data_IF_705892775095
#
_entry.id   IF_705892775095
#
_cell.length_a   1.000
_cell.length_b   1.000
_cell.length_c   1.000
_cell.angle_alpha   90.00
_cell.angle_beta   90.00
_cell.angle_gamma   90.00
#
_symmetry.space_group_name_H-M   'P 1'
#
loop_
_entity.id
_entity.type
_entity.pdbx_description
1 polymer ?
#
# COMPACT_ATOMS: atom_id res chain seq x y z
N UNK A 1 3.83 -24.27 9.19
CA UNK A 1 3.45 -23.38 9.43
C UNK A 1 4.00 -22.47 9.14
N UNK A 2 3.54 -21.60 8.53
CA UNK A 2 4.18 -20.85 9.01
C UNK A 2 4.14 -20.22 9.72
N UNK A 3 4.95 -19.57 10.65
CA UNK A 3 4.68 -19.08 11.53
C UNK A 3 4.26 -17.54 10.79
N UNK A 4 3.23 -17.27 10.63
CA UNK A 4 3.36 -15.96 9.98
C UNK A 4 3.25 -14.42 11.32
N UNK A 5 5.15 -14.04 11.12
CA UNK A 5 5.33 -13.38 12.14
C UNK A 5 4.87 -12.03 12.78
N UNK A 6 3.85 -11.62 12.04
CA UNK A 6 2.77 -10.47 12.18
C UNK A 6 1.55 -11.02 12.96
N UNK A 7 0.89 -11.88 13.44
CA UNK A 7 -0.14 -12.91 13.64
C UNK A 7 -0.85 -12.23 14.52
N UNK A 8 -0.71 -11.27 15.03
CA UNK A 8 -1.75 -11.07 17.04
C UNK A 8 -2.81 -9.33 16.44
N UNK A 9 -1.85 -9.04 15.56
CA UNK A 9 -2.12 -7.48 15.37
C UNK A 9 -3.10 -6.71 14.23
N UNK A 10 -3.69 -5.89 14.25
CA UNK A 10 -4.61 -5.27 13.25
C UNK A 10 -4.59 -4.32 13.38
N UNK A 11 -4.23 -3.26 12.02
CA UNK A 11 -3.08 -3.41 10.83
C UNK A 11 -2.35 -4.23 11.26
N UNK A 12 -1.42 -5.13 10.54
CA UNK A 12 -0.27 -5.54 10.36
C UNK A 12 0.68 -5.52 9.36
N UNK A 13 1.73 -4.77 8.84
CA UNK A 13 2.95 -5.34 8.29
C UNK A 13 3.91 -5.84 8.48
N UNK A 14 3.89 -6.67 7.54
CA UNK A 14 5.25 -7.91 7.83
C UNK A 14 6.32 -7.24 6.99
N UNK A 15 7.37 -8.57 7.15
CA UNK A 15 8.14 -8.55 6.19
C UNK A 15 7.93 -8.55 5.06
N UNK A 16 8.16 -8.22 3.85
CA UNK A 16 8.23 -7.90 2.56
C UNK A 16 7.00 -7.10 2.21
N UNK A 17 6.74 -6.18 3.26
CA UNK A 17 4.95 -5.15 3.05
C UNK A 17 4.01 -5.81 2.96
N UNK A 18 3.63 -7.35 3.31
CA UNK A 18 2.45 -8.13 3.11
C UNK A 18 2.03 -7.17 4.30
N UNK A 19 0.64 -7.26 4.08
CA UNK A 19 -0.34 -6.00 5.09
C UNK A 19 -1.44 -7.06 5.03
N UNK A 20 -2.24 -7.10 6.65
CA UNK A 20 -3.21 -7.69 7.17
C UNK A 20 -4.16 -6.85 8.13
N UNK A 21 -5.16 -7.00 7.88
CA UNK A 21 -6.31 -6.74 8.91
C UNK A 21 -7.55 -7.34 9.05
N UNK A 22 -8.41 -6.95 9.98
CA UNK A 22 -9.40 -7.73 10.09
C UNK A 22 -10.96 -6.86 9.63
N UNK A 23 -12.24 -7.59 8.69
CA UNK A 23 -13.10 -6.48 8.61
C UNK A 23 -13.59 -5.84 9.34
N UNK A 24 -13.65 -4.52 8.57
CA UNK A 24 -14.61 -3.02 8.99
C UNK A 24 -13.93 -2.63 10.39
N UNK A 25 -12.34 -3.17 10.78
CA UNK A 25 -11.48 -2.41 11.33
C UNK A 25 -10.93 -1.10 10.84
N UNK A 26 -10.62 0.19 11.41
CA UNK A 26 -10.52 1.50 11.10
C UNK A 26 -9.10 1.67 11.51
N UNK A 27 -8.06 2.22 10.86
CA UNK A 27 -7.04 2.37 11.20
C UNK A 27 -6.34 3.30 9.89
N UNK A 28 -5.05 3.61 10.63
CA UNK A 28 -4.14 4.53 9.62
C UNK A 28 -2.69 3.86 9.54
N UNK A 29 -2.65 3.43 8.17
CA UNK A 29 -0.89 3.20 7.90
C UNK A 29 -0.22 4.25 7.28
N UNK A 30 0.60 4.31 7.11
CA UNK A 30 2.06 5.42 6.98
C UNK A 30 2.85 4.78 6.54
N UNK A 31 2.96 5.08 5.60
CA UNK A 31 4.13 3.82 4.77
C UNK A 31 5.21 5.63 3.76
N UNK A 32 6.47 4.82 4.12
CA UNK A 32 8.01 5.77 3.88
C UNK A 32 8.35 4.87 2.69
N UNK A 33 8.36 5.39 1.31
CA UNK A 33 8.69 4.46 0.12
C UNK A 33 10.09 4.99 -0.44
N UNK A 34 11.03 4.20 0.12
CA UNK A 34 12.23 4.46 -0.74
C UNK A 34 12.48 4.17 -2.30
N UNK A 35 12.05 5.32 -3.13
CA UNK A 35 12.35 4.91 -4.64
C UNK A 35 14.08 4.85 -5.28
N UNK A 36 14.38 4.05 -5.57
CA UNK A 36 15.41 3.62 -6.16
C UNK A 36 15.37 3.40 -7.51
N UNK A 37 16.60 4.40 -8.31
CA UNK A 37 16.52 3.98 -9.86
C UNK A 37 17.46 2.11 -9.59
N UNK A 38 17.53 2.05 -10.92
CA UNK A 38 18.21 0.72 -11.61
C UNK A 38 19.86 0.64 -11.47
N UNK A 39 20.71 1.88 -10.63
CA UNK A 39 21.29 1.72 -9.86
C UNK A 39 21.51 1.59 -8.80
N UNK A 40 20.28 1.46 -8.17
CA UNK A 40 20.02 1.07 -6.36
C UNK A 40 20.55 2.82 -5.81
N UNK A 41 20.12 3.38 -6.75
CA UNK A 41 20.54 4.64 -6.14
C UNK A 41 19.24 6.10 -5.64
N UNK A 42 18.66 6.62 -4.53
CA UNK A 42 17.48 6.50 -4.12
C UNK A 42 17.23 8.50 -5.11
N UNK A 43 15.65 8.37 -5.50
CA UNK A 43 15.20 9.00 -6.57
C UNK A 43 14.81 10.10 -5.01
N UNK A 44 15.21 11.47 -5.58
CA UNK A 44 14.50 12.70 -4.93
C UNK A 44 13.20 12.75 -5.30
N UNK A 45 12.56 13.49 -4.48
CA UNK A 45 10.64 13.49 -4.61
C UNK A 45 10.57 14.91 -4.55
N UNK A 46 9.93 15.32 -5.70
CA UNK A 46 9.79 16.93 -6.11
C UNK A 46 8.77 17.26 -5.40
N UNK A 47 8.08 18.63 -5.47
CA UNK A 47 7.43 19.19 -4.87
C UNK A 47 6.04 18.49 -5.37
N UNK A 48 6.02 18.21 -6.68
CA UNK A 48 4.74 18.12 -7.63
C UNK A 48 4.80 16.40 -8.23
N UNK A 49 5.59 15.78 -7.88
CA UNK A 49 5.61 13.83 -7.83
C UNK A 49 4.80 13.94 -7.12
N UNK A 50 3.95 12.78 -7.99
CA UNK A 50 2.65 12.28 -6.81
C UNK A 50 2.72 10.85 -6.72
N UNK A 51 2.54 10.18 -5.76
CA UNK A 51 2.61 8.48 -5.25
C UNK A 51 1.24 8.16 -5.11
N UNK A 52 1.20 7.22 -5.62
CA UNK A 52 0.02 6.64 -5.86
C UNK A 52 -0.24 4.89 -5.17
N UNK A 53 -1.14 4.31 -4.34
CA UNK A 53 -0.75 3.32 -3.85
C UNK A 53 -2.38 2.85 -4.11
N UNK A 54 -2.50 1.71 -4.50
CA UNK A 54 -3.27 1.07 -5.19
C UNK A 54 -3.74 0.03 -4.82
N UNK A 55 -5.00 -0.06 -4.30
CA UNK A 55 -4.99 -1.61 -3.65
C UNK A 55 -6.79 -2.36 -4.80
N UNK A 56 -6.17 -3.43 -5.03
CA UNK A 56 -6.92 -4.14 -5.97
C UNK A 56 -7.54 -5.71 -5.52
N UNK A 57 -8.59 -5.99 -6.07
CA UNK A 57 -9.10 -7.20 -5.68
C UNK A 57 -8.58 -8.21 -6.52
N UNK A 58 -8.78 -9.59 -6.09
CA UNK A 58 -8.19 -10.50 -6.98
C UNK A 58 -8.69 -10.91 -8.43
N UNK A 59 -9.44 -9.86 -9.29
CA UNK A 59 -9.96 -9.75 -10.62
C UNK A 59 -9.19 -8.53 -10.99
N UNK A 60 -8.28 -7.91 -9.95
CA UNK A 60 -7.60 -6.66 -10.71
C UNK A 60 -8.30 -5.69 -10.78
N UNK A 61 -9.43 -5.26 -10.06
CA UNK A 61 -10.53 -3.98 -9.83
C UNK A 61 -9.45 -2.93 -8.46
N UNK A 62 -9.43 -2.02 -9.54
CA UNK A 62 -8.98 -1.09 -7.90
C UNK A 62 -10.38 -0.72 -7.21
N UNK A 63 -10.02 -1.59 -6.03
CA UNK A 63 -10.99 -1.08 -4.66
C UNK A 63 -10.70 0.29 -4.13
N UNK A 64 -9.59 0.97 -3.64
CA UNK A 64 -9.33 1.84 -3.39
C UNK A 64 -7.70 2.95 -4.09
N UNK A 65 -7.25 3.72 -3.62
CA UNK A 65 -6.40 4.28 -4.16
C UNK A 65 -6.50 5.68 -2.85
N UNK A 66 -5.33 5.66 -2.46
CA UNK A 66 -4.32 6.27 -2.10
C UNK A 66 -3.59 7.77 -2.98
N UNK A 67 -3.24 8.74 -2.39
CA UNK A 67 -2.40 9.36 -3.11
C UNK A 67 -1.12 10.49 -1.95
N UNK A 68 -0.40 10.21 -2.10
CA UNK A 68 0.20 11.80 -1.87
C UNK A 68 1.39 12.49 -2.98
N UNK A 69 1.42 14.26 -2.85
CA UNK A 69 1.97 14.93 -3.27
C UNK A 69 3.42 15.47 -2.64
N UNK A 70 4.46 15.10 -3.56
CA UNK A 70 5.48 15.87 -3.01
C UNK A 70 6.72 15.35 -2.02
N UNK A 71 5.88 14.05 -1.27
CA UNK A 71 6.79 13.44 -0.70
C UNK A 71 6.48 12.14 -0.75
N UNK A 72 8.02 11.48 0.05
CA UNK A 72 7.79 10.05 -0.04
C UNK A 72 7.42 9.27 1.11
N UNK A 73 6.57 10.01 1.81
CA UNK A 73 5.56 9.10 2.69
C UNK A 73 4.35 9.46 2.43
N UNK A 74 3.35 8.43 2.57
CA UNK A 74 2.05 7.98 2.04
C UNK A 74 1.06 7.88 3.60
N UNK A 75 0.68 8.91 3.54
CA UNK A 75 -0.49 8.56 4.92
C UNK A 75 -2.01 8.25 4.53
N UNK A 76 -2.23 6.60 4.46
CA UNK A 76 -3.65 5.95 4.29
C UNK A 76 -4.38 5.49 5.53
N UNK A 77 -5.36 6.64 5.34
CA UNK A 77 -6.35 6.25 6.35
C UNK A 77 -7.69 5.61 6.18
N UNK A 78 -8.01 4.26 6.82
CA UNK A 78 -8.43 3.60 6.32
C UNK A 78 -9.96 3.88 7.39
N UNK A 79 -10.89 4.93 6.62
CA UNK A 79 -11.96 5.36 7.44
C UNK A 79 -12.60 3.97 7.75
N UNK A 80 -14.19 3.98 8.20
CA UNK A 80 -15.11 3.04 7.91
C UNK A 80 -15.43 3.13 6.88
N UNK A 81 -15.61 4.24 5.86
CA UNK A 81 -16.16 4.39 4.38
C UNK A 81 -15.49 3.54 3.63
N UNK A 82 -13.82 3.72 3.82
CA UNK A 82 -12.79 3.35 3.08
C UNK A 82 -12.89 1.51 3.15
N UNK A 83 -12.51 0.98 4.43
CA UNK A 83 -12.78 -0.19 5.34
C UNK A 83 -13.83 -1.30 4.63
N UNK A 84 -14.60 -0.35 4.85
CA UNK A 84 -16.21 -1.21 4.04
C UNK A 84 -16.03 -1.24 2.27
N UNK A 85 -15.09 -1.05 1.89
CA UNK A 85 -15.08 -1.40 0.54
C UNK A 85 -14.03 -2.68 0.64
N UNK A 86 -14.05 -3.07 1.59
CA UNK A 86 -12.93 -4.51 1.82
C UNK A 86 -13.56 -5.41 2.33
N UNK A 87 -14.07 -6.41 2.21
CA UNK A 87 -14.56 -7.85 2.33
C UNK A 87 -13.57 -8.87 2.58
N UNK A 88 -13.74 -9.99 3.56
CA UNK A 88 -13.04 -10.85 3.96
C UNK A 88 -12.55 -11.28 2.52
N UNK A 89 -11.32 -11.80 2.34
CA UNK A 89 -10.61 -11.46 1.01
C UNK A 89 -8.97 -11.59 0.85
N UNK A 90 -8.33 -12.00 -0.05
CA UNK A 90 -7.13 -11.45 -0.60
C UNK A 90 -7.17 -9.91 -1.80
N UNK A 91 -6.50 -9.26 -1.00
CA UNK A 91 -6.25 -8.21 -2.37
C UNK A 91 -4.49 -7.74 -2.66
N UNK A 92 -4.30 -7.18 -3.32
CA UNK A 92 -2.82 -6.91 -3.51
C UNK A 92 -2.66 -5.31 -3.79
N UNK A 93 -1.66 -4.45 -2.92
CA UNK A 93 -1.55 -3.37 -3.72
C UNK A 93 -0.20 -3.11 -4.42
N UNK A 94 -0.40 -2.18 -5.27
CA UNK A 94 0.78 -1.56 -5.79
C UNK A 94 1.04 -0.05 -5.44
N UNK A 95 2.28 -0.09 -5.25
CA UNK A 95 2.98 1.48 -5.56
C UNK A 95 3.64 2.17 -6.69
N UNK A 96 3.00 3.27 -7.18
CA UNK A 96 3.78 3.85 -8.48
C UNK A 96 3.81 5.89 -8.20
N UNK A 97 5.10 5.72 -8.94
CA UNK A 97 5.75 7.05 -8.33
C UNK A 97 4.96 7.84 -10.53
N UNK A 98 4.49 8.92 -10.23
CA UNK A 98 4.35 9.88 -11.24
C UNK A 98 4.68 11.29 -11.03
N UNK A 99 5.89 11.08 -11.98
CA UNK A 99 6.85 12.44 -12.19
C UNK A 99 6.91 12.65 -13.25
N UNK A 100 5.89 13.02 -14.12
CA UNK A 100 5.61 12.92 -15.62
C UNK A 100 6.04 11.94 -16.45
N UNK A 101 6.39 10.36 -15.68
CA UNK A 101 6.24 9.09 -16.13
C UNK A 101 6.05 8.25 -14.85
N UNK A 102 4.95 7.36 -15.32
CA UNK A 102 4.66 6.75 -14.45
C UNK A 102 5.24 5.07 -14.00
N UNK A 103 5.95 5.14 -13.17
CA UNK A 103 6.91 3.53 -12.46
C UNK A 103 6.20 3.41 -11.65
N UNK A 104 6.53 1.78 -11.33
CA UNK A 104 5.94 1.01 -10.62
C UNK A 104 7.07 0.56 -9.37
N UNK A 105 7.12 0.59 -8.17
CA UNK A 105 7.97 0.36 -7.38
C UNK A 105 7.68 -0.90 -6.64
N UNK A 106 6.53 -0.97 -6.39
CA UNK A 106 5.74 -2.43 -5.47
C UNK A 106 4.70 -3.06 -6.44
N UNK A 107 4.78 -4.12 -6.82
CA UNK A 107 4.20 -4.74 -7.57
C UNK A 107 3.11 -5.84 -7.05
N UNK A 108 2.03 -5.98 -6.64
CA UNK A 108 0.78 -6.99 -6.50
C UNK A 108 1.35 -7.23 -4.92
N UNK A 109 2.03 -6.78 -4.07
CA UNK A 109 1.96 -6.96 -2.95
C UNK A 109 1.03 -7.81 -1.67
N UNK A 110 0.88 -8.28 -1.11
CA UNK A 110 0.17 -9.32 -0.15
C UNK A 110 -0.91 -8.33 0.29
N UNK A 111 -2.13 -8.85 1.05
CA UNK A 111 -3.01 -7.82 1.20
C UNK A 111 -3.95 -8.92 1.60
N UNK A 112 -4.05 -8.87 3.17
CA UNK A 112 -5.09 -9.72 3.65
C UNK A 112 -6.31 -9.63 4.79
N UNK A 113 -7.25 -9.56 3.85
CA UNK A 113 -8.49 -9.29 5.07
C UNK A 113 -9.21 -10.41 5.37
N UNK A 114 -9.27 -10.56 6.55
CA UNK A 114 -10.04 -11.44 7.29
C UNK A 114 -10.77 -11.58 8.43
#
# INVERSE_FOLDING_TARGET
MNSIPCALESPRVCNRGYIHWYEGDTFVLTFEIDFVDENGKSININDTDIIIVSFKDKYQNTIHEFTSVGSNTIVMDFTKEVSNKFTIGEYTYCARLNNGWIKTFIRNNIVLVE
#
